data_IF_326515493557
#
_entry.id   IF_326515493557
#
_cell.length_a   1.000
_cell.length_b   1.000
_cell.length_c   1.000
_cell.angle_alpha   90.00
_cell.angle_beta   90.00
_cell.angle_gamma   90.00
#
_symmetry.space_group_name_H-M   'P 1'
#
loop_
_entity.id
_entity.type
_entity.pdbx_description
1 polymer ?
#
# COMPACT_ATOMS: atom_id res chain seq x y z
N UNK A 1 13.86 16.69 4.35
CA UNK A 1 14.98 15.63 3.27
C UNK A 1 14.50 14.67 2.90
N UNK A 2 13.88 13.58 2.64
CA UNK A 2 13.38 12.97 2.23
C UNK A 2 12.61 13.99 0.33
N UNK A 3 12.15 14.39 1.11
CA UNK A 3 11.19 15.41 -0.74
C UNK A 3 12.58 16.10 -1.19
N UNK A 4 13.29 16.57 -0.45
CA UNK A 4 15.20 17.00 -1.01
C UNK A 4 15.57 15.72 -1.88
N UNK A 5 15.53 14.68 -1.40
CA UNK A 5 16.33 13.93 -2.07
C UNK A 5 14.94 13.16 -3.41
N UNK A 6 13.78 13.49 -3.01
CA UNK A 6 13.14 13.44 -4.38
C UNK A 6 13.42 14.31 -5.34
N UNK A 7 13.45 15.57 -4.88
CA UNK A 7 13.41 16.56 -6.02
C UNK A 7 14.75 16.12 -6.97
N UNK A 8 15.69 15.47 -6.64
CA UNK A 8 16.90 15.51 -6.80
C UNK A 8 16.14 14.50 -7.88
N UNK A 9 15.29 13.80 -8.30
CA UNK A 9 14.97 12.62 -9.31
C UNK A 9 14.02 13.41 -10.58
N UNK A 10 13.95 14.62 -10.12
CA UNK A 10 13.57 15.41 -11.59
C UNK A 10 14.37 15.80 -12.89
N UNK A 11 13.17 15.79 -13.87
CA UNK A 11 14.57 14.90 -15.34
C UNK A 11 15.82 16.10 -15.16
N UNK A 12 15.34 17.18 -14.41
CA UNK A 12 16.88 18.34 -15.19
C UNK A 12 17.80 17.58 -14.04
N UNK A 13 17.94 17.22 -12.90
CA UNK A 13 18.97 16.91 -11.94
C UNK A 13 19.18 15.31 -12.62
N UNK A 14 17.92 14.17 -12.56
CA UNK A 14 18.42 13.12 -13.00
C UNK A 14 19.94 12.77 -13.09
N UNK A 15 19.93 13.40 -15.02
CA UNK A 15 21.31 13.17 -15.69
C UNK A 15 22.41 13.46 -14.89
N UNK A 16 22.60 14.24 -13.97
CA UNK A 16 23.49 14.94 -12.98
C UNK A 16 24.05 13.96 -12.24
N UNK A 17 25.79 13.53 -12.47
CA UNK A 17 25.88 12.88 -11.29
C UNK A 17 26.26 12.96 -9.73
N UNK A 18 26.46 14.27 -9.58
CA UNK A 18 26.52 15.02 -8.47
C UNK A 18 25.52 15.22 -7.66
N UNK A 19 23.88 15.22 -8.51
CA UNK A 19 23.08 15.36 -7.92
C UNK A 19 22.61 13.94 -7.48
N UNK A 20 22.90 12.79 -7.96
CA UNK A 20 22.95 11.45 -7.65
C UNK A 20 23.99 11.17 -6.65
N UNK A 21 25.33 11.40 -6.43
CA UNK A 21 26.15 11.50 -5.39
C UNK A 21 25.44 11.77 -3.72
N UNK A 22 24.37 13.26 -3.98
CA UNK A 22 24.22 13.77 -3.17
C UNK A 22 22.81 13.50 -2.55
N UNK A 23 21.87 12.41 -3.89
CA UNK A 23 21.06 11.65 -3.37
C UNK A 23 21.09 10.18 -2.32
N UNK A 24 22.33 9.84 -2.62
CA UNK A 24 23.40 8.46 -2.30
C UNK A 24 23.37 8.70 -0.91
N UNK A 25 24.14 10.17 -0.12
CA UNK A 25 24.81 10.82 1.25
C UNK A 25 23.82 10.92 2.06
N UNK A 26 22.21 11.35 1.36
CA UNK A 26 21.08 11.76 1.89
C UNK A 26 20.52 10.31 2.82
N UNK A 27 20.67 9.38 2.20
CA UNK A 27 20.37 8.03 2.54
C UNK A 27 20.31 8.07 4.26
N UNK A 28 21.93 7.70 4.28
CA UNK A 28 21.81 7.66 5.98
C UNK A 28 21.38 8.71 6.75
N UNK A 29 21.72 10.09 6.30
CA UNK A 29 20.70 10.93 6.92
C UNK A 29 19.53 11.31 7.62
N UNK A 30 18.62 10.71 6.40
CA UNK A 30 17.11 10.86 6.49
C UNK A 30 16.37 9.33 7.17
N UNK A 31 17.57 8.27 7.06
CA UNK A 31 17.37 6.83 7.52
C UNK A 31 17.36 7.29 9.60
N UNK A 32 18.52 7.82 9.52
CA UNK A 32 18.71 8.16 10.88
C UNK A 32 18.11 9.30 11.73
N UNK A 33 17.28 10.08 10.76
CA UNK A 33 16.24 11.05 11.52
C UNK A 33 14.77 10.25 11.99
N UNK A 34 14.61 9.82 10.49
CA UNK A 34 13.05 8.76 10.70
C UNK A 34 13.16 7.74 12.09
N UNK A 35 14.38 7.28 11.99
CA UNK A 35 14.30 6.30 13.17
C UNK A 35 14.30 6.51 14.36
N UNK A 36 15.18 7.94 14.42
CA UNK A 36 15.54 8.56 15.97
C UNK A 36 14.01 9.26 16.03
N UNK A 37 13.62 9.87 15.73
CA UNK A 37 12.38 10.91 15.74
C UNK A 37 11.59 10.40 15.96
N UNK A 38 11.10 8.54 15.73
CA UNK A 38 10.21 7.88 15.57
C UNK A 38 9.27 7.96 17.04
N UNK A 39 10.29 7.85 18.26
CA UNK A 39 10.20 7.88 19.69
C UNK A 39 9.00 8.73 20.08
N UNK A 40 9.94 10.04 19.21
CA UNK A 40 8.77 11.41 19.68
C UNK A 40 7.64 11.41 18.99
N UNK A 41 7.22 10.56 18.21
CA UNK A 41 6.08 10.83 17.24
C UNK A 41 5.34 10.02 17.84
N UNK A 42 5.58 9.21 18.49
CA UNK A 42 4.49 7.85 19.34
C UNK A 42 3.87 8.39 20.15
N UNK A 43 2.34 8.29 20.07
CA UNK A 43 1.26 8.51 21.63
C UNK A 43 1.32 7.68 22.43
N UNK A 44 1.32 8.25 23.39
CA UNK A 44 1.36 7.72 24.89
C UNK A 44 0.21 7.67 25.91
N UNK A 45 -0.19 6.79 26.60
CA UNK A 45 1.07 5.62 26.77
C UNK A 45 0.74 4.25 25.39
N UNK A 46 1.93 3.71 25.68
CA UNK A 46 1.58 2.91 24.46
C UNK A 46 0.81 1.48 24.26
N UNK A 47 0.53 1.10 25.64
CA UNK A 47 -0.15 0.11 25.52
C UNK A 47 -1.74 0.17 24.99
N UNK A 48 -2.13 2.07 25.12
CA UNK A 48 -3.46 2.68 24.77
C UNK A 48 -3.54 3.06 23.47
N UNK A 49 -2.28 3.18 22.67
CA UNK A 49 -1.86 3.62 21.24
C UNK A 49 -1.77 2.85 20.14
N UNK A 50 -1.77 1.61 21.01
CA UNK A 50 -0.66 0.63 20.18
C UNK A 50 -1.56 0.77 18.25
N UNK A 51 -2.74 0.60 18.04
CA UNK A 51 -2.67 0.24 16.34
C UNK A 51 -2.97 1.72 15.84
N UNK A 52 -3.37 2.94 16.96
CA UNK A 52 -2.63 4.12 16.21
C UNK A 52 -1.33 4.13 15.83
N UNK A 53 -0.45 4.51 16.93
CA UNK A 53 1.34 3.82 16.29
C UNK A 53 1.30 3.39 15.41
N UNK A 54 0.98 1.72 15.52
CA UNK A 54 1.41 1.20 14.10
C UNK A 54 0.57 1.71 12.90
N UNK A 55 -0.12 1.78 12.65
CA UNK A 55 -0.73 2.68 11.50
C UNK A 55 0.32 4.17 10.98
N UNK A 56 0.11 5.12 11.98
CA UNK A 56 -0.23 6.35 11.89
C UNK A 56 1.49 6.40 11.83
N UNK A 57 2.43 5.59 12.52
CA UNK A 57 3.66 6.32 13.03
C UNK A 57 4.69 5.25 12.51
N UNK A 58 4.75 3.98 12.67
CA UNK A 58 6.22 2.72 12.39
C UNK A 58 5.80 2.39 11.36
N UNK A 59 4.77 2.31 10.53
CA UNK A 59 4.82 1.72 9.56
C UNK A 59 4.77 2.81 8.33
N UNK A 60 4.52 3.76 7.96
CA UNK A 60 4.69 4.77 8.01
C UNK A 60 6.52 5.15 7.52
N UNK A 61 7.21 5.09 8.75
CA UNK A 61 8.73 5.18 9.34
C UNK A 61 9.38 3.86 8.74
N UNK A 62 8.81 2.85 8.31
CA UNK A 62 9.21 1.94 7.92
C UNK A 62 9.23 1.73 6.18
N UNK A 63 8.17 2.63 5.65
CA UNK A 63 8.13 3.58 4.32
C UNK A 63 9.33 4.68 4.19
N UNK A 64 8.89 5.76 4.80
CA UNK A 64 10.09 6.72 4.18
C UNK A 64 11.14 5.83 4.28
N UNK A 65 11.93 4.94 5.02
CA UNK A 65 13.06 4.11 5.04
C UNK A 65 13.49 3.38 3.62
N UNK A 66 12.00 2.90 3.29
CA UNK A 66 12.47 1.98 1.98
C UNK A 66 12.75 3.32 0.78
N UNK A 67 11.41 4.17 1.01
CA UNK A 67 11.66 5.09 -0.30
C UNK A 67 12.88 6.08 -0.36
N UNK A 68 13.82 5.82 0.73
CA UNK A 68 14.79 6.59 0.79
C UNK A 68 15.88 6.05 0.50
N UNK A 69 15.51 4.63 0.14
CA UNK A 69 16.65 3.14 -0.34
C UNK A 69 16.10 3.51 -1.80
N UNK A 70 15.19 3.80 -2.58
CA UNK A 70 14.81 3.48 -3.82
C UNK A 70 15.13 5.07 -4.44
N UNK A 71 15.30 5.67 -3.82
CA UNK A 71 15.83 7.62 -4.06
C UNK A 71 16.47 7.45 -4.88
N UNK A 72 17.72 7.17 -3.43
CA UNK A 72 19.50 6.62 -3.42
C UNK A 72 19.76 5.69 -4.94
N UNK A 73 18.77 4.87 -5.00
CA UNK A 73 19.44 4.15 -5.93
C UNK A 73 19.15 4.62 -7.42
N UNK A 74 17.78 5.11 -7.26
CA UNK A 74 17.27 4.88 -8.50
C UNK A 74 18.29 5.52 -10.03
N UNK A 75 17.93 4.84 -11.06
CA UNK A 75 18.58 5.42 -12.37
C UNK A 75 17.35 5.30 -13.36
N UNK A 76 17.34 6.43 -13.94
CA UNK A 76 16.61 6.70 -15.28
C UNK A 76 15.46 7.76 -14.97
N UNK A 77 14.78 7.89 -15.67
CA UNK A 77 13.65 8.83 -15.70
C UNK A 77 12.42 8.11 -14.27
N UNK A 78 11.81 9.21 -13.69
CA UNK A 78 11.14 8.86 -12.89
C UNK A 78 9.75 8.21 -13.14
N UNK A 79 8.96 9.23 -14.17
CA UNK A 79 7.72 9.25 -14.04
C UNK A 79 7.41 8.79 -15.71
N UNK A 80 6.92 7.66 -16.15
CA UNK A 80 6.35 7.06 -17.09
C UNK A 80 6.57 8.05 -18.24
N UNK A 81 6.28 9.24 -18.74
CA UNK A 81 5.62 10.14 -19.25
C UNK A 81 7.30 10.58 -19.64
N UNK A 82 8.10 10.69 -19.10
CA UNK A 82 9.43 11.14 -19.07
C UNK A 82 10.49 10.26 -20.03
N UNK A 83 10.12 8.68 -19.47
CA UNK A 83 10.68 7.70 -19.83
C UNK A 83 10.22 7.46 -21.31
N UNK A 84 8.97 7.76 -21.63
CA UNK A 84 8.63 7.26 -22.95
C UNK A 84 9.05 8.69 -24.18
N UNK A 85 9.05 9.95 -23.54
CA UNK A 85 10.23 10.96 -24.46
C UNK A 85 11.25 10.25 -24.41
N UNK A 86 12.27 10.14 -23.36
CA UNK A 86 13.64 9.86 -23.62
C UNK A 86 13.57 9.03 -24.69
N UNK A 87 12.73 7.67 -24.66
CA UNK A 87 13.04 6.69 -25.41
C UNK A 87 12.74 7.40 -27.27
N UNK A 88 11.92 7.54 -27.59
CA UNK A 88 11.77 8.93 -28.42
C UNK A 88 12.68 9.63 -29.05
N UNK A 89 13.03 10.15 -28.20
CA UNK A 89 14.59 10.97 -28.71
C UNK A 89 15.69 9.83 -28.81
N UNK A 90 15.74 8.53 -28.39
CA UNK A 90 17.00 7.77 -28.41
C UNK A 90 16.41 7.50 -29.99
N UNK A 91 15.12 6.60 -30.66
CA UNK A 91 14.96 6.01 -31.48
C UNK A 91 15.08 7.45 -32.80
N UNK A 92 14.91 8.44 -32.70
CA UNK A 92 14.94 9.60 -34.05
C UNK A 92 16.85 9.89 -33.97
N UNK A 93 17.25 9.55 -33.53
CA UNK A 93 19.12 9.31 -33.18
C UNK A 93 19.25 8.37 -34.43
N UNK A 94 20.15 8.85 -35.71
CA UNK A 94 20.61 7.91 -36.59
C UNK A 94 21.53 7.15 -35.86
N UNK A 95 21.53 5.77 -35.60
CA UNK A 95 21.99 4.74 -35.43
C UNK A 95 23.35 4.64 -35.79
N UNK A 96 25.05 5.19 -35.71
CA UNK A 96 26.56 5.41 -36.02
C UNK A 96 26.63 4.76 -34.70
N UNK A 97 26.86 3.63 -34.82
CA UNK A 97 28.10 2.85 -33.96
C UNK A 97 27.43 1.03 -33.63
N UNK A 98 27.98 0.17 -34.47
CA UNK A 98 27.79 -1.32 -34.57
C UNK A 98 29.27 -1.22 -33.00
N UNK A 99 28.93 -2.05 -31.80
CA UNK A 99 29.34 -2.52 -30.68
C UNK A 99 28.56 -3.17 -29.71
N UNK A 100 28.03 -4.35 -29.42
CA UNK A 100 27.95 -4.90 -28.72
C UNK A 100 28.13 -4.79 -27.27
N UNK A 101 27.94 -4.23 -26.39
CA UNK A 101 27.86 -4.81 -24.71
C UNK A 101 26.44 -4.21 -23.91
N UNK A 102 26.80 -5.53 -23.28
CA UNK A 102 26.16 -5.71 -21.67
C UNK A 102 24.58 -5.41 -21.47
N UNK A 103 23.48 -6.76 -21.90
CA UNK A 103 23.35 -7.37 -20.84
C UNK A 103 22.25 -6.54 -19.30
N UNK A 104 21.13 -5.79 -19.47
CA UNK A 104 20.12 -5.58 -18.62
C UNK A 104 18.95 -6.47 -18.91
N UNK A 105 19.29 -7.53 -18.32
CA UNK A 105 17.96 -8.09 -17.94
C UNK A 105 16.88 -8.16 -16.93
N UNK A 106 16.10 -6.88 -17.43
CA UNK A 106 15.03 -6.80 -16.57
C UNK A 106 13.81 -8.16 -16.13
N UNK A 107 13.79 -8.66 -15.16
CA UNK A 107 13.09 -9.68 -15.24
C UNK A 107 11.89 -9.22 -14.80
N UNK A 108 11.30 -8.95 -16.44
CA UNK A 108 9.63 -8.61 -16.26
C UNK A 108 9.08 -10.44 -16.43
N UNK A 109 7.61 -10.20 -15.36
CA UNK A 109 6.66 -11.67 -15.72
C UNK A 109 6.45 -11.31 -16.75
N UNK A 110 7.31 -12.38 -17.58
CA UNK A 110 6.75 -12.66 -19.21
C UNK A 110 5.61 -14.51 -18.99
N UNK A 111 4.81 -14.17 -18.57
CA UNK A 111 3.71 -15.01 -19.37
C UNK A 111 2.16 -14.62 -19.06
N UNK A 112 1.78 -13.87 -19.91
CA UNK A 112 0.35 -13.41 -20.73
C UNK A 112 0.69 -13.07 -21.99
N UNK A 113 0.23 -13.87 -22.79
CA UNK A 113 0.33 -13.50 -24.26
C UNK A 113 -0.42 -12.18 -24.76
N UNK A 114 0.08 -11.90 -25.48
CA UNK A 114 0.08 -10.36 -26.62
C UNK A 114 -1.31 -10.44 -27.21
N UNK A 115 -1.99 -9.18 -26.34
CA UNK A 115 -3.15 -8.86 -27.23
C UNK A 115 -3.09 -7.44 -27.86
N UNK A 116 -2.73 -6.44 -28.44
CA UNK A 116 -2.51 -5.14 -28.59
C UNK A 116 -3.99 -4.27 -28.72
N UNK A 117 -4.21 -4.36 -26.96
CA UNK A 117 -5.51 -3.15 -27.31
C UNK A 117 -5.07 -1.65 -28.11
N UNK A 118 -5.85 -1.91 -28.85
CA UNK A 118 -5.83 -0.53 -29.88
C UNK A 118 -5.78 0.80 -29.32
N UNK A 119 -4.82 1.58 -29.77
CA UNK A 119 -5.07 2.98 -29.52
C UNK A 119 -6.03 3.37 -30.51
N UNK A 120 -6.71 4.46 -29.74
CA UNK A 120 -8.02 5.16 -30.84
C UNK A 120 -7.14 5.72 -32.05
N UNK A 121 -7.79 5.14 -33.28
CA UNK A 121 -7.01 6.13 -34.21
C UNK A 121 -7.77 7.18 -33.90
N UNK A 122 -7.32 8.55 -34.17
CA UNK A 122 -7.24 9.59 -34.36
C UNK A 122 -7.32 9.43 -35.92
N UNK A 123 -8.56 10.25 -36.87
CA UNK A 123 -8.95 9.94 -38.17
C UNK A 123 -7.40 11.15 -38.78
N UNK A 124 -6.81 9.87 -40.10
CA UNK A 124 -5.84 11.04 -40.92
C UNK A 124 -7.21 11.95 -41.70
N UNK A 125 -6.53 13.12 -42.71
CA UNK A 125 -6.69 13.21 -44.02
C UNK A 125 -5.34 13.07 -44.66
N UNK A 126 -5.49 13.03 -45.89
CA UNK A 126 -4.73 13.05 -47.22
C UNK A 126 -3.38 13.44 -47.01
N UNK A 127 -2.74 13.11 -47.75
CA UNK A 127 -1.43 13.58 -48.25
C UNK A 127 -1.49 14.26 -49.58
N UNK A 128 -0.78 15.38 -49.33
CA UNK A 128 -0.18 15.91 -50.57
C UNK A 128 1.18 16.49 -50.18
N UNK A 129 2.37 15.93 -51.17
CA UNK A 129 3.43 16.16 -51.39
C UNK A 129 3.79 17.48 -51.89
N UNK A 130 4.99 18.12 -51.31
CA UNK A 130 5.91 18.94 -52.01
C UNK A 130 7.51 19.17 -50.80
N UNK A 131 8.22 18.95 -51.80
CA UNK A 131 10.01 18.86 -51.10
C UNK A 131 10.08 20.20 -50.92
N UNK A 132 10.69 20.58 -49.59
CA UNK A 132 11.74 21.68 -49.56
C UNK A 132 12.80 21.31 -48.20
N UNK A 133 13.97 21.12 -49.04
CA UNK A 133 15.14 20.76 -47.53
C UNK A 133 15.14 22.00 -47.27
N UNK A 134 14.96 22.51 -45.68
CA UNK A 134 15.24 22.94 -44.59
C UNK A 134 16.30 22.30 -43.76
N UNK A 135 17.58 22.67 -43.86
CA UNK A 135 18.73 22.12 -42.54
C UNK A 135 17.78 22.95 -41.51
N UNK A 136 17.46 22.76 -40.38
CA UNK A 136 16.98 23.35 -39.11
C UNK A 136 17.61 22.53 -38.60
N UNK A 137 19.01 23.08 -37.70
CA UNK A 137 19.72 22.82 -36.78
C UNK A 137 18.95 22.32 -35.78
N UNK A 138 18.20 21.32 -34.93
CA UNK A 138 17.32 20.86 -33.85
C UNK A 138 18.83 21.72 -32.27
N UNK A 139 18.35 22.87 -32.24
CA UNK A 139 18.83 23.56 -30.96
C UNK A 139 18.15 22.61 -29.87
N UNK A 140 18.87 21.81 -29.27
CA UNK A 140 18.20 21.14 -28.20
C UNK A 140 18.30 22.14 -27.14
N UNK A 141 17.14 23.04 -26.94
CA UNK A 141 16.51 24.29 -25.85
C UNK A 141 17.10 23.59 -24.56
N UNK A 142 18.11 24.43 -24.06
CA UNK A 142 19.20 24.17 -22.56
C UNK A 142 17.59 24.36 -21.72
N UNK A 143 17.17 23.31 -21.50
CA UNK A 143 15.98 23.28 -20.40
C UNK A 143 16.74 24.20 -19.27
N UNK A 144 15.47 25.09 -19.25
CA UNK A 144 15.84 26.33 -18.15
C UNK A 144 15.53 25.65 -16.56
N UNK A 145 16.49 25.72 -15.71
CA UNK A 145 16.37 25.11 -13.71
C UNK A 145 14.65 25.19 -13.55
N UNK A 146 14.72 24.16 -13.04
CA UNK A 146 13.03 24.24 -12.54
C UNK A 146 12.84 24.99 -11.07
N UNK A 147 11.75 25.65 -11.33
CA UNK A 147 11.33 26.73 -10.25
C UNK A 147 11.61 25.70 -8.89
N UNK A 148 11.26 26.15 -7.64
CA UNK A 148 11.27 25.87 -6.43
C UNK A 148 9.79 24.84 -6.48
N UNK A 149 8.83 25.45 -6.70
CA UNK A 149 7.41 24.91 -6.88
C UNK A 149 6.89 24.06 -7.41
N UNK A 150 8.31 23.87 -8.45
CA UNK A 150 7.89 22.55 -9.66
C UNK A 150 8.39 21.52 -8.80
N UNK A 151 9.36 21.54 -8.30
CA UNK A 151 10.30 21.00 -7.37
C UNK A 151 9.46 20.10 -6.47
N UNK A 152 9.26 21.04 -5.40
CA UNK A 152 8.23 20.61 -4.00
C UNK A 152 6.94 20.10 -4.57
N UNK A 153 5.98 20.77 -5.50
CA UNK A 153 5.19 19.60 -6.31
C UNK A 153 5.92 18.24 -6.99
N UNK A 154 6.72 18.28 -7.44
CA UNK A 154 7.47 16.81 -7.86
C UNK A 154 7.14 16.06 -6.99
N UNK A 155 8.49 16.35 -5.99
CA UNK A 155 8.26 15.59 -4.98
C UNK A 155 7.57 15.23 -3.94
N UNK A 156 6.44 16.24 -3.57
CA UNK A 156 5.43 15.90 -2.62
C UNK A 156 4.25 14.95 -3.59
N UNK A 157 4.23 14.84 -4.85
CA UNK A 157 3.38 13.86 -5.65
C UNK A 157 4.00 12.50 -5.57
N UNK A 158 5.51 12.51 -5.61
CA UNK A 158 5.87 11.36 -5.56
C UNK A 158 5.74 10.67 -4.00
N UNK A 159 6.39 11.35 -3.01
CA UNK A 159 6.24 11.33 -1.86
C UNK A 159 4.77 10.54 -1.51
N UNK A 160 3.67 11.27 -1.61
CA UNK A 160 2.29 11.17 -1.51
C UNK A 160 1.08 10.33 -2.12
N UNK A 161 2.12 10.04 -4.15
CA UNK A 161 1.44 8.85 -4.90
C UNK A 161 1.35 7.29 -4.57
N UNK A 162 0.28 7.05 -3.53
CA UNK A 162 -0.07 5.56 -2.63
C UNK A 162 0.22 4.52 -3.45
N UNK A 163 0.57 4.47 -4.64
CA UNK A 163 1.23 3.48 -5.23
C UNK A 163 1.46 3.02 -6.46
N UNK A 164 2.16 4.72 -6.68
CA UNK A 164 3.08 4.75 -7.48
C UNK A 164 2.80 5.09 -8.99
N UNK A 165 1.46 5.26 -8.86
CA UNK A 165 0.59 5.23 -10.58
C UNK A 165 1.27 6.49 -11.21
N UNK A 166 1.50 5.85 -12.59
CA UNK A 166 2.79 7.15 -13.35
C UNK A 166 4.01 6.85 -13.11
N UNK A 167 4.33 6.31 -12.58
CA UNK A 167 6.32 6.54 -12.24
C UNK A 167 6.40 5.10 -12.72
N UNK A 168 7.75 5.22 -13.02
CA UNK A 168 8.61 3.94 -14.16
C UNK A 168 8.43 2.43 -13.27
N UNK A 169 8.51 2.81 -11.82
CA UNK A 169 8.23 1.96 -10.85
C UNK A 169 7.03 1.32 -10.42
N UNK A 170 5.84 2.21 -11.18
CA UNK A 170 4.54 1.60 -10.46
C UNK A 170 3.65 0.45 -10.78
N UNK A 171 3.09 -0.45 -10.32
CA UNK A 171 2.70 -1.72 -10.57
C UNK A 171 2.49 -2.37 -11.99
N UNK A 172 2.47 -2.97 -12.61
CA UNK A 172 2.38 -3.38 -14.16
C UNK A 172 0.56 -2.82 -13.83
N UNK A 173 0.30 -3.11 -15.29
CA UNK A 173 -1.53 -2.82 -15.13
C UNK A 173 -2.12 -3.81 -15.12
N UNK A 174 -1.78 -4.95 -15.12
CA UNK A 174 -2.38 -6.35 -14.79
C UNK A 174 -2.52 -6.41 -13.31
N UNK A 175 -1.84 -5.91 -12.86
CA UNK A 175 -1.62 -5.84 -11.27
C UNK A 175 -2.89 -4.41 -10.67
N UNK A 176 -2.85 -3.62 -11.08
CA UNK A 176 -3.40 -2.46 -10.54
C UNK A 176 -3.60 -1.53 -11.78
N UNK A 177 -4.82 -1.85 -12.62
CA UNK A 177 -4.85 -0.80 -13.44
C UNK A 177 -5.75 0.69 -12.79
N UNK A 178 -5.26 1.74 -13.59
CA UNK A 178 -5.97 3.22 -13.22
C UNK A 178 -7.84 2.75 -12.91
N UNK A 179 -7.92 3.88 -12.15
CA UNK A 179 -9.73 3.33 -11.52
C UNK A 179 -10.39 4.27 -13.50
N UNK A 180 -11.30 3.94 -13.82
CA UNK A 180 -12.23 4.04 -14.83
C UNK A 180 -12.84 5.69 -14.75
N UNK A 181 -12.10 6.71 -15.61
CA UNK A 181 -12.79 7.96 -15.32
C UNK A 181 -14.44 7.98 -14.92
N UNK A 182 -14.31 8.94 -14.08
CA UNK A 182 -15.64 9.17 -13.13
C UNK A 182 -15.86 10.82 -13.41
N UNK A 183 -16.90 11.44 -13.55
CA UNK A 183 -17.59 12.63 -12.86
C UNK A 183 -17.70 12.46 -11.74
N UNK A 184 -17.21 13.78 -10.85
CA UNK A 184 -16.80 14.12 -9.51
C UNK A 184 -18.31 13.85 -8.88
N UNK A 185 -18.98 13.94 -8.62
CA UNK A 185 -20.14 13.56 -8.26
C UNK A 185 -20.33 11.85 -8.11
N UNK A 186 -19.98 11.12 -9.30
CA UNK A 186 -20.22 9.71 -8.87
C UNK A 186 -18.98 9.24 -8.41
N UNK A 187 -17.80 10.06 -8.58
CA UNK A 187 -16.45 9.57 -7.78
C UNK A 187 -16.90 9.68 -6.01
N UNK A 188 -17.52 11.10 -5.74
CA UNK A 188 -17.80 11.26 -4.29
C UNK A 188 -19.02 10.24 -3.77
N UNK A 189 -20.11 10.23 -4.79
CA UNK A 189 -20.85 9.39 -4.55
C UNK A 189 -20.44 7.32 -4.16
N UNK A 190 -19.03 7.41 -4.75
CA UNK A 190 -18.63 6.18 -4.71
C UNK A 190 -18.04 6.03 -3.51
N UNK A 191 -17.37 7.12 -3.02
CA UNK A 191 -16.41 7.54 -1.88
C UNK A 191 -17.11 7.16 -0.96
N UNK A 192 -18.08 8.38 -0.62
CA UNK A 192 -18.91 8.43 0.72
C UNK A 192 -19.91 7.20 0.91
N UNK A 193 -20.10 6.68 -0.12
CA UNK A 193 -20.80 5.36 -0.01
C UNK A 193 -20.10 4.11 0.27
N UNK A 194 -18.98 4.20 -0.08
CA UNK A 194 -17.60 3.23 0.68
C UNK A 194 -16.92 3.42 1.73
N UNK A 195 -17.30 4.88 2.03
CA UNK A 195 -16.68 4.88 3.59
C UNK A 195 -17.94 4.33 4.23
N UNK A 196 -18.88 5.12 4.44
CA UNK A 196 -20.29 4.22 5.01
C UNK A 196 -20.04 2.86 4.94
N UNK A 197 -20.49 1.84 4.35
CA UNK A 197 -20.14 0.47 3.97
C UNK A 197 -18.94 -0.25 4.95
N UNK A 198 -17.97 0.41 4.61
CA UNK A 198 -16.61 -0.30 4.95
C UNK A 198 -16.68 0.62 6.97
N UNK A 199 -17.08 1.44 7.03
CA UNK A 199 -17.45 2.02 8.64
C UNK A 199 -18.76 0.61 9.50
N UNK A 200 -19.95 0.35 8.93
CA UNK A 200 -20.45 -0.42 9.19
C UNK A 200 -20.14 -2.02 8.98
N UNK A 201 -19.54 -2.33 8.13
CA UNK A 201 -18.71 -3.48 8.37
C UNK A 201 -17.72 -3.72 9.31
N UNK A 202 -17.33 -2.71 10.01
CA UNK A 202 -16.02 -2.54 10.50
C UNK A 202 -16.74 -2.60 11.58
N UNK A 203 -17.83 -1.82 12.19
CA UNK A 203 -18.67 -2.24 13.27
C UNK A 203 -19.45 -3.41 13.26
N UNK A 204 -19.66 -4.40 12.60
CA UNK A 204 -20.31 -5.81 12.58
C UNK A 204 -19.32 -6.80 12.74
N UNK A 205 -17.83 -6.49 12.04
CA UNK A 205 -16.24 -7.20 12.80
C UNK A 205 -16.11 -7.22 14.39
N UNK A 206 -15.83 -5.97 14.16
CA UNK A 206 -15.81 -5.07 15.80
C UNK A 206 -16.37 -6.13 16.65
N UNK A 207 -18.14 -5.99 16.37
CA UNK A 207 -19.00 -6.80 17.45
C UNK A 207 -19.07 -8.13 17.76
N UNK A 208 -17.96 -8.57 16.78
CA UNK A 208 -17.73 -9.99 17.35
C UNK A 208 -15.96 -10.41 17.48
N UNK A 209 -15.37 -9.30 16.68
CA UNK A 209 -14.25 -9.74 17.00
C UNK A 209 -13.75 -8.94 18.48
N UNK A 210 -14.33 -7.83 18.94
CA UNK A 210 -14.09 -7.46 20.09
C UNK A 210 -14.31 -8.46 21.72
N UNK A 211 -15.25 -8.73 21.36
CA UNK A 211 -15.87 -9.96 23.04
C UNK A 211 -14.87 -11.00 23.03
N UNK A 212 -14.84 -11.31 21.27
CA UNK A 212 -14.06 -12.77 21.10
C UNK A 212 -12.61 -12.47 21.67
N UNK A 213 -12.06 -11.46 21.25
CA UNK A 213 -10.53 -11.30 22.06
C UNK A 213 -10.93 -11.34 23.20
N UNK A 214 -11.40 -10.61 24.20
CA UNK A 214 -11.28 -10.28 25.58
C UNK A 214 -11.79 -11.10 26.61
N UNK A 215 -12.20 -12.73 25.84
CA UNK A 215 -12.84 -14.34 26.15
C UNK A 215 -11.78 -14.86 26.63
N UNK A 216 -10.97 -15.14 28.02
CA UNK A 216 -10.38 -16.06 27.83
C UNK A 216 -10.55 -17.08 26.99
N UNK A 217 -11.44 -17.69 27.05
CA UNK A 217 -10.95 -18.88 25.22
C UNK A 217 -11.48 -18.50 24.20
N UNK A 218 -11.13 -17.05 23.73
CA UNK A 218 -11.16 -16.60 22.60
C UNK A 218 -12.75 -16.74 22.08
N UNK A 219 -12.82 -16.74 20.43
CA UNK A 219 -14.36 -16.82 19.73
C UNK A 219 -14.60 -18.52 20.53
N UNK A 220 -14.25 -19.48 20.93
CA UNK A 220 -15.27 -20.15 21.22
C UNK A 220 -15.57 -20.30 22.64
N UNK A 221 -15.27 -19.49 23.46
CA UNK A 221 -16.18 -19.38 24.55
C UNK A 221 -17.17 -17.86 24.68
N UNK A 222 -16.21 -17.04 24.13
CA UNK A 222 -18.04 -16.41 23.93
C UNK A 222 -18.77 -16.70 22.63
N UNK A 223 -18.62 -17.40 21.71
CA UNK A 223 -19.79 -17.98 21.34
C UNK A 223 -20.71 -18.96 22.08
N UNK A 224 -19.84 -20.12 22.95
CA UNK A 224 -20.65 -20.80 23.86
C UNK A 224 -21.72 -19.96 24.80
N UNK A 225 -21.20 -18.64 25.12
CA UNK A 225 -22.75 -18.16 26.05
C UNK A 225 -23.85 -17.81 25.32
N UNK A 226 -23.59 -18.01 23.90
CA UNK A 226 -25.29 -17.30 23.20
C UNK A 226 -25.23 -18.25 22.51
N UNK A 227 -24.67 -19.93 22.21
CA UNK A 227 -24.99 -20.94 21.06
C UNK A 227 -24.52 -21.79 22.03
N UNK A 228 -25.44 -22.80 22.49
CA UNK A 228 -25.09 -24.63 22.82
C UNK A 228 -24.04 -25.59 21.77
N UNK A 229 -23.11 -24.58 21.76
CA UNK A 229 -22.12 -25.61 20.99
C UNK A 229 -21.17 -26.36 21.42
N UNK A 230 -21.06 -27.98 21.56
CA UNK A 230 -20.89 -29.16 21.86
C UNK A 230 -19.62 -29.44 22.17
N UNK A 231 -19.05 -29.37 23.64
CA UNK A 231 -17.68 -29.07 24.11
C UNK A 231 -16.74 -29.98 23.30
N UNK A 232 -16.58 -30.17 22.31
CA UNK A 232 -15.93 -31.47 21.43
C UNK A 232 -14.36 -30.23 20.57
N UNK A 233 -12.80 -31.36 20.53
CA UNK A 233 -11.58 -31.07 19.85
C UNK A 233 -11.61 -30.54 18.73
N UNK A 234 -12.85 -31.07 18.13
CA UNK A 234 -13.52 -30.59 16.50
C UNK A 234 -13.76 -29.23 16.59
N UNK A 235 -14.69 -28.93 17.57
CA UNK A 235 -15.46 -27.68 17.48
C UNK A 235 -14.30 -26.37 17.91
N UNK A 236 -13.94 -27.00 18.94
CA UNK A 236 -13.02 -26.11 19.56
C UNK A 236 -11.81 -25.67 18.42
N UNK A 237 -11.65 -26.95 17.70
CA UNK A 237 -10.18 -26.27 16.44
C UNK A 237 -11.04 -25.32 15.63
N UNK A 238 -12.29 -25.69 15.11
CA UNK A 238 -12.53 -25.04 14.12
C UNK A 238 -13.49 -23.40 14.26
N UNK A 239 -13.59 -23.22 15.86
CA UNK A 239 -13.38 -21.77 16.86
C UNK A 239 -12.54 -21.36 16.67
N UNK A 240 -11.37 -22.04 16.86
CA UNK A 240 -9.93 -21.27 17.17
C UNK A 240 -9.35 -20.84 15.17
N UNK A 241 -9.59 -21.65 14.22
CA UNK A 241 -9.43 -21.38 12.81
C UNK A 241 -10.60 -20.21 12.36
N UNK A 242 -11.64 -20.16 12.71
CA UNK A 242 -12.61 -19.19 12.30
C UNK A 242 -12.26 -17.39 12.77
N UNK A 243 -11.46 -17.83 13.69
CA UNK A 243 -11.44 -16.41 14.91
C UNK A 243 -10.69 -15.46 13.87
N UNK A 244 -9.59 -16.00 12.48
CA UNK A 244 -9.13 -14.96 11.78
C UNK A 244 -10.10 -14.65 11.00
N UNK A 245 -11.41 -14.99 10.58
CA UNK A 245 -12.73 -14.08 10.34
C UNK A 245 -13.10 -12.60 10.58
N UNK A 246 -13.08 -12.49 11.41
CA UNK A 246 -13.82 -11.09 11.98
C UNK A 246 -12.63 -10.11 12.31
N UNK A 247 -11.46 -10.95 12.47
CA UNK A 247 -10.37 -9.66 12.91
C UNK A 247 -9.62 -9.63 11.58
N UNK A 248 -8.80 -10.07 10.87
CA UNK A 248 -8.46 -10.05 9.45
C UNK A 248 -9.69 -9.02 8.80
N UNK A 249 -10.68 -9.05 8.66
CA UNK A 249 -11.93 -8.41 8.43
C UNK A 249 -11.74 -6.85 9.10
N UNK A 250 -12.10 -6.93 10.44
CA UNK A 250 -11.38 -5.49 10.71
C UNK A 250 -10.15 -4.66 10.26
N UNK A 251 -9.65 -5.80 10.27
CA UNK A 251 -7.85 -5.08 9.38
C UNK A 251 -8.22 -4.32 8.23
N UNK A 252 -8.71 -5.32 7.36
CA UNK A 252 -9.01 -4.95 6.12
C UNK A 252 -10.41 -3.64 5.72
N UNK A 253 -11.38 -3.60 6.46
CA UNK A 253 -11.86 -2.64 6.43
C UNK A 253 -11.43 -1.10 7.44
N UNK A 254 -10.92 -1.15 8.53
CA UNK A 254 -10.16 -0.46 8.81
C UNK A 254 -8.96 0.56 7.56
N UNK A 255 -8.27 -0.40 6.99
CA UNK A 255 -7.18 0.55 6.62
C UNK A 255 -7.89 0.59 4.93
N UNK A 256 -8.94 -0.12 4.64
CA UNK A 256 -9.75 0.99 3.57
C UNK A 256 -10.66 1.79 3.68
N UNK A 257 -11.00 2.05 5.34
CA UNK A 257 -11.60 3.87 5.83
C UNK A 257 -10.16 4.99 5.66
N UNK A 258 -9.25 4.01 6.36
CA UNK A 258 -7.78 5.29 6.76
C UNK A 258 -7.72 5.71 4.84
N UNK A 259 -7.63 4.73 4.11
CA UNK A 259 -7.20 5.25 2.89
C UNK A 259 -8.77 5.76 1.74
N UNK A 260 -9.72 5.59 2.53
CA UNK A 260 -10.45 6.66 1.91
C UNK A 260 -10.59 8.16 2.37
N UNK A 261 -10.15 8.01 3.60
CA UNK A 261 -10.29 9.45 4.69
C UNK A 261 -8.92 10.53 3.76
N UNK A 262 -7.74 9.70 3.58
CA UNK A 262 -6.73 10.24 3.09
C UNK A 262 -6.86 10.65 1.30
N UNK A 263 -8.17 10.06 0.71
CA UNK A 263 -8.12 10.59 -0.54
C UNK A 263 -9.45 11.66 -0.32
N UNK A 264 -9.89 11.54 1.14
CA UNK A 264 -11.08 12.63 0.66
C UNK A 264 -9.95 13.93 1.34
N UNK A 265 -9.44 13.70 2.16
CA UNK A 265 -8.13 14.76 2.48
C UNK A 265 -7.15 15.61 1.25
N UNK A 266 -7.22 14.76 0.59
CA UNK A 266 -6.14 15.33 -0.73
C UNK A 266 -7.33 15.49 -1.59
N UNK A 267 -8.14 15.10 -1.55
CA UNK A 267 -9.46 16.11 -2.55
C UNK A 267 -9.31 17.26 -1.93
N UNK A 268 -9.96 17.67 -0.62
CA UNK A 268 -10.09 18.92 0.26
C UNK A 268 -8.67 19.92 -0.09
N UNK A 269 -7.38 19.35 -0.05
CA UNK A 269 -6.51 19.80 -0.45
C UNK A 269 -6.06 20.76 -1.49
N UNK A 270 -6.06 19.40 -2.47
CA UNK A 270 -6.20 20.31 -3.80
C UNK A 270 -6.70 21.14 -4.15
N UNK A 271 -8.03 20.90 -3.67
CA UNK A 271 -9.35 21.86 -4.68
C UNK A 271 -9.29 23.27 -3.64
N UNK A 272 -8.82 23.19 -2.00
CA UNK A 272 -8.70 24.59 -1.38
C UNK A 272 -7.47 25.25 -2.28
N UNK A 273 -6.29 24.05 -2.45
CA UNK A 273 -5.14 24.99 -2.83
C UNK A 273 -5.31 25.56 -4.36
N UNK A 274 -6.11 25.08 -5.09
CA UNK A 274 -6.79 25.26 -6.48
C UNK A 274 -7.39 26.51 -6.34
N UNK A 275 -8.12 26.81 -5.49
CA UNK A 275 -9.40 27.54 -5.38
C UNK A 275 -8.51 29.02 -5.04
N UNK A 276 -7.70 29.13 -3.85
CA UNK A 276 -6.86 30.31 -3.24
C UNK A 276 -5.57 30.91 -4.00
N UNK A 277 -4.79 29.65 -5.18
CA UNK A 277 -3.80 29.91 -5.37
C UNK A 277 -3.92 30.55 -6.90
N UNK A 278 -3.48 31.82 -7.41
CA UNK A 278 -3.41 32.27 -8.59
C UNK A 278 -3.39 30.80 -10.45
N UNK A 279 -3.78 30.98 -11.46
CA UNK A 279 -3.65 30.22 -12.12
C UNK A 279 -2.00 29.92 -12.54
N UNK A 280 -1.43 31.14 -12.53
CA UNK A 280 0.17 31.58 -12.93
C UNK A 280 1.28 30.92 -11.88
N UNK A 281 0.39 30.78 -10.85
CA UNK A 281 1.26 30.22 -9.75
C UNK A 281 1.96 29.22 -9.23
N UNK A 282 3.00 28.48 -9.44
CA UNK A 282 3.89 27.40 -9.70
C UNK A 282 3.96 26.69 -8.12
N UNK A 283 3.18 27.01 -7.31
CA UNK A 283 2.29 26.48 -6.34
C UNK A 283 1.42 25.50 -6.46
N UNK A 284 0.54 25.85 -7.39
CA UNK A 284 -0.78 25.48 -7.64
C UNK A 284 -0.99 23.91 -8.03
N UNK A 285 -1.66 23.18 -7.05
CA UNK A 285 -1.38 21.74 -7.76
C UNK A 285 -2.23 20.72 -9.24
N UNK A 286 -1.87 20.32 -9.57
CA UNK A 286 -2.71 19.60 -10.56
C UNK A 286 -4.29 19.55 -10.65
N UNK A 287 -4.81 19.61 -11.22
CA UNK A 287 -6.86 19.29 -11.02
C UNK A 287 -6.47 17.41 -10.35
N UNK A 288 -7.46 17.84 -9.49
CA UNK A 288 -7.67 15.88 -9.30
C UNK A 288 -8.39 14.93 -10.04
N UNK A 289 -7.71 14.10 -10.46
CA UNK A 289 -7.67 13.24 -11.17
C UNK A 289 -7.84 12.13 -10.75
N UNK A 290 -9.10 11.40 -10.71
CA UNK A 290 -9.86 10.59 -10.18
C UNK A 290 -9.46 9.16 -10.79
N UNK A 291 -8.84 9.08 -11.91
CA UNK A 291 -8.42 7.72 -12.57
C UNK A 291 -7.33 6.95 -11.26
N UNK A 292 -6.59 8.04 -10.69
CA UNK A 292 -5.41 7.94 -10.00
C UNK A 292 -5.71 7.15 -8.64
N UNK A 293 -7.13 6.78 -8.45
CA UNK A 293 -7.60 6.52 -6.84
C UNK A 293 -8.38 5.12 -7.25
N UNK A 294 -7.95 4.01 -7.87
CA UNK A 294 -8.29 2.83 -7.86
C UNK A 294 -8.66 2.30 -6.57
N UNK A 295 -9.34 1.08 -6.36
CA UNK A 295 -9.89 1.03 -5.19
C UNK A 295 -8.87 0.02 -4.15
N UNK A 296 -8.68 -0.09 -3.21
CA UNK A 296 -7.30 -0.37 -2.04
C UNK A 296 -7.26 -1.28 -2.29
N UNK A 297 -8.32 -2.36 -1.99
CA UNK A 297 -8.49 -3.73 -2.37
C UNK A 297 -9.55 -4.08 -3.40
N UNK A 298 -9.51 -4.83 -3.99
CA UNK A 298 -9.84 -5.79 -5.21
C UNK A 298 -10.86 -6.65 -5.03
N UNK A 299 -11.43 -6.83 -4.17
CA UNK A 299 -11.89 -8.42 -4.08
C UNK A 299 -11.50 -9.29 -3.04
N UNK A 300 -10.69 -8.52 -2.33
CA UNK A 300 -9.63 -10.22 -1.27
C UNK A 300 -10.81 -11.80 -1.68
N UNK A 301 -11.62 -11.20 -0.84
CA UNK A 301 -12.94 -12.16 -0.25
C UNK A 301 -13.31 -13.31 -1.20
N UNK A 302 -13.16 -12.97 -2.64
CA UNK A 302 -13.61 -13.23 -3.91
C UNK A 302 -12.05 -14.60 -4.68
N UNK A 303 -11.19 -14.21 -4.37
CA UNK A 303 -9.97 -14.78 -4.52
C UNK A 303 -10.02 -16.16 -4.44
N UNK A 304 -9.22 -16.69 -5.15
CA UNK A 304 -9.03 -18.59 -5.15
C UNK A 304 -7.99 -19.11 -5.04
N UNK A 305 -6.88 -18.07 -5.06
CA UNK A 305 -5.56 -18.53 -4.92
C UNK A 305 -4.75 -17.18 -4.11
N UNK A 306 -3.95 -17.56 -3.49
CA UNK A 306 -2.68 -16.74 -2.81
C UNK A 306 -1.77 -16.16 -3.56
N UNK A 307 -1.63 -16.30 -4.81
CA UNK A 307 -1.05 -15.63 -5.91
C UNK A 307 -1.95 -14.74 -5.85
N UNK A 308 -3.40 -14.81 -6.68
CA UNK A 308 -3.94 -13.64 -7.04
C UNK A 308 -4.81 -12.73 -5.58
N UNK A 309 -4.76 -13.61 -4.35
CA UNK A 309 -5.07 -12.55 -3.24
C UNK A 309 -3.89 -11.49 -3.06
N UNK A 310 -2.68 -11.82 -2.69
CA UNK A 310 -1.03 -11.00 -2.38
C UNK A 310 -0.87 -10.02 -3.72
N UNK A 311 -1.42 -10.78 -5.13
CA UNK A 311 -0.99 -9.75 -6.17
C UNK A 311 -2.15 -8.67 -6.77
N UNK A 312 -3.27 -8.73 -6.29
CA UNK A 312 -3.97 -8.61 -6.95
C UNK A 312 -5.09 -7.93 -5.70
N UNK A 313 -5.61 -9.09 -4.98
CA UNK A 313 -6.81 -8.71 -3.94
C UNK A 313 -6.45 -7.73 -3.12
N UNK A 314 -5.48 -7.88 -2.29
CA UNK A 314 -4.95 -7.42 -1.15
C UNK A 314 -3.95 -5.70 -1.62
N UNK A 315 -3.88 -4.89 -0.92
CA UNK A 315 -3.30 -3.49 -1.28
C UNK A 315 -1.74 -3.73 -1.87
N UNK A 316 -1.67 -2.53 -3.10
CA UNK A 316 -0.33 -2.64 -3.77
C UNK A 316 0.91 -1.40 -2.94
N UNK A 317 0.03 -1.15 -1.80
CA UNK A 317 0.25 0.56 -1.58
C UNK A 317 2.39 0.16 -1.45
N UNK A 318 2.72 -0.55 0.02
CA UNK A 318 3.64 -1.51 -0.10
C UNK A 318 4.39 -1.98 -1.01
N UNK A 319 3.68 -2.75 -2.02
CA UNK A 319 4.49 -3.54 -2.94
C UNK A 319 6.04 -2.83 -3.70
N UNK A 320 5.79 -1.81 -3.80
CA UNK A 320 7.18 -1.58 -3.89
C UNK A 320 8.74 -1.53 -3.17
N UNK A 321 8.33 -1.22 -1.75
CA UNK A 321 9.22 -1.62 -0.85
C UNK A 321 9.28 -2.93 -1.28
N UNK A 322 8.76 -4.03 -1.06
CA UNK A 322 8.74 -5.16 -1.28
C UNK A 322 9.65 -5.37 -2.21
N UNK A 323 9.20 -5.31 -3.03
CA UNK A 323 9.66 -5.92 -4.17
C UNK A 323 11.20 -4.94 -4.18
N UNK A 324 11.71 -4.03 -4.31
CA UNK A 324 12.62 -3.31 -4.19
C UNK A 324 13.93 -3.99 -3.26
N UNK A 325 13.20 -3.89 -1.85
CA UNK A 325 14.03 -4.00 -0.64
C UNK A 325 14.29 -5.59 -0.48
N UNK A 326 13.39 -6.17 -1.16
CA UNK A 326 13.59 -8.04 -1.07
C UNK A 326 13.51 -8.72 -1.44
N UNK A 327 12.72 -8.44 -3.37
CA UNK A 327 12.44 -9.24 -4.36
C UNK A 327 13.73 -9.42 -4.70
N UNK A 328 14.41 -7.73 -5.26
CA UNK A 328 14.89 -7.74 -6.23
C UNK A 328 16.68 -8.53 -6.05
N UNK A 329 17.32 -7.78 -4.50
CA UNK A 329 18.57 -8.15 -4.22
C UNK A 329 17.67 -9.67 -4.15
N UNK A 330 17.55 -10.32 -3.45
CA UNK A 330 17.59 -11.91 -3.20
C UNK A 330 17.19 -12.69 -4.80
N UNK A 331 16.60 -11.44 -5.67
CA UNK A 331 16.23 -12.26 -7.15
C UNK A 331 17.66 -12.32 -7.46
N UNK A 332 18.69 -11.09 -7.50
CA UNK A 332 19.98 -11.16 -8.17
C UNK A 332 20.98 -12.44 -7.02
N UNK A 333 21.13 -12.50 -5.86
CA UNK A 333 21.55 -13.33 -5.29
C UNK A 333 21.80 -14.29 -5.52
N UNK A 334 20.59 -15.11 -6.10
CA UNK A 334 19.97 -16.58 -6.51
C UNK A 334 20.04 -16.77 -8.13
N UNK A 335 20.34 -15.68 -9.05
CA UNK A 335 20.46 -15.46 -10.29
C UNK A 335 21.73 -16.57 -10.67
N UNK A 336 22.84 -17.07 -10.58
CA UNK A 336 23.76 -17.68 -10.73
C UNK A 336 23.00 -19.53 -10.86
N UNK A 337 21.98 -19.54 -9.73
CA UNK A 337 21.29 -21.06 -9.54
C UNK A 337 20.12 -21.22 -10.68
N UNK A 338 20.15 -19.94 -11.64
CA UNK A 338 18.61 -20.51 -12.81
C UNK A 338 17.83 -19.31 -12.30
N UNK A 339 16.79 -19.60 -13.34
CA UNK A 339 16.02 -18.60 -13.66
C UNK A 339 15.13 -19.12 -12.40
N UNK A 340 14.36 -19.91 -12.13
CA UNK A 340 13.68 -20.44 -11.04
C UNK A 340 13.73 -20.41 -9.54
N UNK A 341 15.18 -20.43 -9.18
CA UNK A 341 15.74 -20.15 -7.84
C UNK A 341 15.74 -18.92 -7.73
N UNK A 342 16.04 -18.04 -8.75
CA UNK A 342 16.12 -16.57 -8.79
C UNK A 342 14.24 -15.97 -8.57
N UNK A 343 13.95 -16.24 -9.26
CA UNK A 343 11.92 -15.83 -9.01
C UNK A 343 11.54 -16.48 -7.71
N UNK A 344 12.19 -17.39 -7.59
CA UNK A 344 11.32 -18.05 -6.23
C UNK A 344 12.19 -17.68 -4.68
N UNK A 345 13.47 -17.37 -5.05
CA UNK A 345 14.47 -16.41 -3.43
C UNK A 345 13.38 -14.56 -3.80
N UNK A 346 13.37 -13.88 -4.87
CA UNK A 346 12.34 -12.87 -5.23
C UNK A 346 11.15 -13.36 -4.09
N UNK A 347 10.63 -14.03 -4.51
CA UNK A 347 8.97 -14.36 -3.70
C UNK A 347 9.27 -14.34 -2.45
N UNK A 348 9.90 -14.74 -2.11
CA UNK A 348 10.34 -15.27 -0.83
C UNK A 348 11.12 -14.00 0.35
N UNK A 349 12.04 -13.12 -0.67
CA UNK A 349 12.24 -12.01 -0.70
C UNK A 349 11.57 -10.84 -0.29
N UNK A 350 10.30 -10.65 -0.87
CA UNK A 350 9.23 -9.93 -1.30
C UNK A 350 8.64 -10.02 0.59
N UNK A 351 8.22 -11.43 0.63
CA UNK A 351 7.43 -12.14 1.71
C UNK A 351 8.16 -11.62 3.10
N UNK A 352 9.40 -11.74 3.28
CA UNK A 352 10.03 -11.71 4.03
C UNK A 352 10.43 -10.37 4.41
N UNK A 353 10.58 -8.98 3.58
CA UNK A 353 10.51 -7.99 3.92
C UNK A 353 8.92 -7.63 4.46
N UNK A 354 7.61 -7.96 3.93
CA UNK A 354 6.69 -8.02 4.21
C UNK A 354 6.63 -8.09 5.81
N UNK A 355 7.29 -9.33 6.41
CA UNK A 355 7.25 -10.16 7.39
C UNK A 355 7.50 -9.12 8.55
N UNK A 356 8.93 -8.37 8.21
CA UNK A 356 9.84 -7.96 8.78
C UNK A 356 8.99 -6.04 8.88
N UNK A 357 8.93 -5.43 8.17
CA UNK A 357 8.22 -4.51 8.10
C UNK A 357 6.64 -4.70 9.61
N UNK A 358 5.76 -5.91 9.57
CA UNK A 358 4.87 -6.17 10.43
C UNK A 358 5.56 -6.26 11.49
N UNK A 359 6.81 -7.03 11.79
CA UNK A 359 7.41 -7.20 13.04
C UNK A 359 8.14 -5.54 13.48
N UNK A 360 8.10 -4.56 12.54
CA UNK A 360 8.78 -3.63 13.20
C UNK A 360 8.15 -2.66 13.48
N UNK A 361 6.67 -2.92 12.91
CA UNK A 361 5.39 -1.93 13.53
C UNK A 361 5.20 -2.70 14.99
N UNK A 362 5.49 -4.12 15.12
CA UNK A 362 5.02 -4.04 16.76
C UNK A 362 6.24 -3.94 17.77
N UNK A 363 7.17 -4.16 17.14
CA UNK A 363 8.28 -3.52 18.40
C UNK A 363 8.24 -2.46 18.41
N UNK A 364 8.44 -1.32 17.05
CA UNK A 364 8.24 0.26 17.40
C UNK A 364 6.98 0.64 18.25
N UNK A 365 5.85 0.01 18.05
CA UNK A 365 4.92 0.39 18.49
C UNK A 365 4.43 -0.25 20.22
N UNK A 366 5.25 -1.36 21.00
CA UNK A 366 5.13 -1.56 21.94
C UNK A 366 6.36 -2.11 22.84
N UNK A 367 7.71 -1.42 22.13
CA UNK A 367 8.95 -1.79 22.92
C UNK A 367 9.00 -3.46 23.12
N UNK A 368 8.48 -4.07 22.70
CA UNK A 368 8.54 -5.73 22.71
C UNK A 368 8.71 -6.38 21.52
N UNK A 369 9.57 -7.24 21.66
CA UNK A 369 10.45 -8.34 20.61
C UNK A 369 9.32 -9.47 20.91
N UNK A 370 8.87 -10.36 19.60
CA UNK A 370 8.39 -11.72 19.60
C UNK A 370 9.86 -12.16 18.91
N UNK A 371 10.49 -12.29 19.69
CA UNK A 371 11.72 -13.17 19.60
C UNK A 371 11.16 -14.69 18.61
N UNK A 372 10.65 -14.72 18.17
CA UNK A 372 9.47 -16.49 17.85
C UNK A 372 9.29 -15.93 16.48
N UNK A 373 9.03 -14.47 15.85
CA UNK A 373 9.16 -14.06 14.80
C UNK A 373 7.65 -14.62 13.95
N UNK A 374 6.69 -15.05 15.01
CA UNK A 374 5.43 -15.50 14.35
C UNK A 374 4.74 -14.89 12.82
N UNK A 375 4.74 -13.60 13.63
CA UNK A 375 4.50 -12.68 12.17
C UNK A 375 5.56 -13.14 10.87
N UNK A 376 6.69 -12.91 10.79
CA UNK A 376 6.90 -12.95 10.20
C UNK A 376 6.97 -14.43 9.27
N UNK A 377 7.14 -15.93 10.13
CA UNK A 377 7.00 -17.33 9.79
C UNK A 377 5.81 -16.71 8.80
N UNK A 378 4.59 -16.15 9.10
CA UNK A 378 3.06 -16.46 8.29
C UNK A 378 3.06 -15.77 6.93
N UNK A 379 4.23 -14.75 6.98
CA UNK A 379 4.21 -13.85 5.69
C UNK A 379 5.01 -14.82 4.88
N UNK A 380 6.17 -15.80 5.39
CA UNK A 380 7.11 -16.71 4.50
C UNK A 380 6.75 -17.74 3.81
N UNK A 381 5.80 -18.67 4.99
CA UNK A 381 4.45 -19.35 4.99
C UNK A 381 3.74 -18.92 3.33
N UNK A 382 3.16 -17.83 3.55
CA UNK A 382 2.85 -17.52 2.19
C UNK A 382 2.97 -17.47 0.51
N UNK A 383 4.18 -16.81 1.13
CA UNK A 383 5.43 -17.23 -0.37
C UNK A 383 5.99 -18.64 -0.45
N UNK A 384 5.50 -19.39 0.35
CA UNK A 384 5.88 -21.11 0.25
C UNK A 384 4.46 -21.50 -0.18
N UNK A 385 3.13 -21.01 0.12
CA UNK A 385 2.10 -21.45 -0.48
C UNK A 385 2.23 -20.85 -2.03
N UNK A 386 2.80 -20.18 -2.33
CA UNK A 386 2.35 -19.45 -3.69
C UNK A 386 3.91 -19.90 -4.47
N UNK A 387 4.51 -20.65 -4.01
CA UNK A 387 5.99 -21.36 -4.52
C UNK A 387 4.68 -22.72 -5.29
N UNK A 388 4.35 -23.03 -3.75
CA UNK A 388 3.41 -24.68 -4.44
C UNK A 388 2.38 -24.40 -5.22
N UNK A 389 1.69 -23.30 -5.41
CA UNK A 389 0.88 -22.77 -6.57
C UNK A 389 1.18 -22.91 -7.95
N UNK A 390 2.55 -23.00 -7.84
CA UNK A 390 3.81 -22.53 -9.18
C UNK A 390 3.90 -23.88 -9.91
N UNK A 391 4.00 -24.18 -8.80
CA UNK A 391 4.60 -26.15 -9.12
C UNK A 391 3.63 -26.86 -8.99
N UNK A 392 2.29 -26.41 -8.67
CA UNK A 392 1.30 -27.35 -9.62
C UNK A 392 0.48 -27.26 -10.73
N UNK A 393 0.94 -25.50 -11.05
CA UNK A 393 0.45 -24.98 -12.45
C UNK A 393 1.64 -25.66 -13.15
N UNK A 394 2.98 -26.05 -12.75
CA UNK A 394 4.16 -26.51 -13.58
C UNK A 394 3.52 -27.96 -14.18
N UNK A 395 3.37 -29.06 -13.05
CA UNK A 395 3.09 -30.04 -12.68
C UNK A 395 1.52 -30.82 -13.95
N UNK A 396 0.91 -29.96 -13.27
CA UNK A 396 -0.85 -30.15 -13.62
C UNK A 396 -1.02 -29.03 -15.18
N UNK A 397 -0.14 -28.28 -15.53
CA UNK A 397 -0.67 -27.04 -16.28
C UNK A 397 -1.72 -26.67 -16.38
N UNK A 398 -2.33 -26.53 -14.87
CA UNK A 398 -3.59 -25.92 -14.56
C UNK A 398 -3.56 -25.12 -13.36
N UNK A 399 -4.00 -23.77 -13.38
CA UNK A 399 -3.68 -22.84 -11.98
C UNK A 399 -4.72 -23.15 -11.00
N UNK A 400 -4.48 -22.98 -9.73
CA UNK A 400 -5.28 -23.16 -8.56
C UNK A 400 -6.15 -22.03 -9.23
N UNK A 401 -7.72 -22.20 -9.25
CA UNK A 401 -8.59 -21.57 -9.48
C UNK A 401 -9.97 -22.58 -8.71
N UNK A 402 -11.13 -21.23 -8.83
CA UNK A 402 -12.70 -21.71 -8.66
C UNK A 402 -12.72 -22.19 -7.20
N UNK A 403 -13.72 -23.00 -7.34
CA UNK A 403 -13.85 -23.21 -5.37
C UNK A 403 -13.24 -24.30 -4.62
N UNK A 404 -12.53 -25.39 -5.58
CA UNK A 404 -11.18 -25.34 -4.65
C UNK A 404 -9.81 -24.80 -4.27
N UNK A 405 -9.85 -24.15 -4.93
CA UNK A 405 -8.69 -22.61 -4.95
C UNK A 405 -9.54 -22.02 -4.04
N UNK A 406 -10.24 -21.66 -4.03
CA UNK A 406 -11.25 -20.70 -2.84
C UNK A 406 -10.78 -21.43 -1.58
N UNK A 407 -10.81 -22.64 -1.51
CA UNK A 407 -11.16 -23.68 -0.32
C UNK A 407 -9.36 -23.94 0.14
N UNK A 408 -8.53 -23.70 -0.88
CA UNK A 408 -7.18 -23.81 -0.14
C UNK A 408 -6.79 -22.47 0.06
N UNK A 409 -7.35 -21.27 -0.28
CA UNK A 409 -6.49 -19.89 -0.04
C UNK A 409 -7.41 -19.91 1.59
N UNK A 410 -8.26 -20.07 1.40
CA UNK A 410 -8.97 -19.39 3.30
C UNK A 410 -8.60 -20.48 4.11
N UNK A 411 -8.40 -21.64 3.40
CA UNK A 411 -7.90 -22.88 4.40
C UNK A 411 -6.27 -22.68 4.66
N UNK A 412 -5.32 -22.70 3.53
CA UNK A 412 -4.27 -22.13 4.11
C UNK A 412 -4.27 -20.62 5.10
N UNK A 413 -4.80 -19.33 4.88
CA UNK A 413 -5.13 -18.35 5.97
C UNK A 413 -5.60 -19.45 7.41
N UNK A 414 -6.66 -19.93 7.52
CA UNK A 414 -7.49 -20.50 8.43
C UNK A 414 -6.32 -20.95 9.34
N UNK A 415 -5.35 -22.34 8.98
CA UNK A 415 -4.29 -22.60 9.07
C UNK A 415 -3.18 -21.96 9.72
N UNK A 416 -2.77 -21.11 8.76
CA UNK A 416 -1.12 -19.98 9.16
C UNK A 416 -1.56 -19.08 9.81
N UNK A 417 -2.43 -18.54 9.83
CA UNK A 417 -2.66 -16.90 10.53
C UNK A 417 -2.69 -16.75 11.58
N UNK A 418 -3.34 -17.99 12.31
CA UNK A 418 -3.77 -18.42 13.81
C UNK A 418 -2.65 -17.90 14.88
N UNK A 419 -1.27 -18.40 13.83
CA UNK A 419 0.14 -17.88 14.52
C UNK A 419 0.40 -16.31 14.93
N UNK A 420 0.35 -15.57 13.80
CA UNK A 420 0.33 -14.28 13.92
C UNK A 420 -0.38 -13.43 14.53
N UNK A 421 -2.47 -14.00 14.65
CA UNK A 421 -2.98 -13.43 15.38
C UNK A 421 -2.85 -13.39 16.98
N UNK A 422 -2.21 -14.89 17.16
CA UNK A 422 -2.04 -15.11 18.46
C UNK A 422 -0.99 -14.10 19.01
N UNK A 423 0.11 -13.41 18.22
CA UNK A 423 1.46 -12.63 18.26
C UNK A 423 0.71 -11.78 18.97
N UNK A 424 0.16 -11.28 18.18
CA UNK A 424 -0.74 -9.68 17.97
C UNK A 424 -1.83 -9.47 19.10
N UNK A 425 -2.31 -10.29 19.92
CA UNK A 425 -3.29 -10.91 21.11
C UNK A 425 -2.02 -10.12 22.14
N UNK A 426 -1.21 -11.29 22.13
CA UNK A 426 -0.10 -11.79 23.12
C UNK A 426 0.34 -10.07 23.54
N UNK A 427 0.29 -9.31 22.69
CA UNK A 427 0.96 -7.96 22.92
C UNK A 427 0.07 -7.05 22.82
N UNK A 428 -0.96 -7.31 22.95
CA UNK A 428 -2.07 -6.48 23.18
C UNK A 428 -3.24 -5.42 22.14
N UNK A 429 -2.82 -6.22 20.55
CA UNK A 429 -3.25 -5.35 19.15
C UNK A 429 -4.93 -5.49 19.10
N UNK A 430 -5.28 -6.44 20.26
CA UNK A 430 -7.24 -6.94 19.80
C UNK A 430 -7.75 -5.78 20.67
N UNK A 431 -6.94 -5.09 21.88
CA UNK A 431 -7.53 -4.47 23.07
C UNK A 431 -6.95 -3.32 23.79
N UNK A 432 -5.72 -3.03 22.70
CA UNK A 432 -5.06 -1.65 23.10
C UNK A 432 -6.45 -0.34 23.21
N UNK A 433 -6.13 0.12 24.20
CA UNK A 433 -7.12 1.39 25.05
C UNK A 433 -8.29 1.01 24.55
N UNK A 434 -8.92 0.07 24.77
CA UNK A 434 -10.45 -0.57 25.03
C UNK A 434 -10.64 -1.63 26.05
N UNK A 435 -11.18 0.00 26.92
CA UNK A 435 -10.89 -1.27 28.53
C UNK A 435 -12.66 -1.11 28.94
N UNK A 436 -13.42 0.30 28.21
CA UNK A 436 -15.06 0.22 28.44
C UNK A 436 -15.58 -1.38 27.55
N UNK A 437 -16.70 -1.52 27.97
CA UNK A 437 -17.61 -2.68 28.03
C UNK A 437 -17.10 -3.15 26.24
N UNK A 438 -16.74 -4.51 26.04
CA UNK A 438 -16.82 -5.46 24.86
C UNK A 438 -17.57 -5.80 23.97
N UNK A 439 -18.69 -5.77 24.34
CA UNK A 439 -20.26 -6.24 24.12
C UNK A 439 -20.51 -4.75 23.59
N UNK A 440 -21.21 -5.23 22.40
CA UNK A 440 -21.57 -4.14 21.12
C UNK A 440 -23.24 -3.51 21.93
N UNK A 441 -23.43 -4.00 22.55
CA UNK A 441 -25.06 -3.57 23.55
C UNK A 441 -24.58 -2.41 24.55
N UNK A 442 -23.25 -2.75 24.90
CA UNK A 442 -22.99 -1.27 25.96
C UNK A 442 -22.03 -0.40 25.36
N UNK A 443 -21.75 -0.58 23.86
CA UNK A 443 -21.19 0.12 23.32
C UNK A 443 -21.90 2.34 23.44
N UNK A 444 -20.87 3.25 23.81
CA UNK A 444 -20.89 4.32 23.68
C UNK A 444 -21.45 4.40 22.43
N UNK A 445 -22.58 5.78 22.09
CA UNK A 445 -22.62 6.17 20.73
C UNK A 445 -21.42 6.57 19.32
N UNK A 446 -20.65 6.86 20.60
CA UNK A 446 -19.10 7.46 19.88
C UNK A 446 -18.84 6.51 19.40
N UNK A 447 -18.62 5.23 19.71
CA UNK A 447 -18.15 3.99 18.85
C UNK A 447 -18.76 3.96 17.19
N UNK A 448 -20.24 4.05 17.19
CA UNK A 448 -20.86 3.77 16.27
C UNK A 448 -20.51 5.31 15.17
N UNK A 449 -20.50 6.28 15.44
CA UNK A 449 -20.51 7.51 15.11
C UNK A 449 -19.02 8.15 14.50
N UNK A 450 -18.22 7.92 15.36
CA UNK A 450 -16.68 8.13 14.99
C UNK A 450 -16.11 6.91 14.15
N UNK A 451 -15.62 7.64 13.07
CA UNK A 451 -14.43 7.43 12.17
C UNK A 451 -13.57 5.85 12.74
N UNK A 452 -13.59 5.03 12.59
CA UNK A 452 -12.83 3.70 13.64
C UNK A 452 -12.90 3.89 14.74
N UNK A 453 -14.23 4.16 15.57
CA UNK A 453 -14.76 4.54 16.41
C UNK A 453 -14.38 3.08 17.37
N UNK A 454 -14.78 2.34 16.89
CA UNK A 454 -14.36 0.78 17.17
C UNK A 454 -13.28 0.18 17.69
N UNK A 455 -11.88 0.96 17.33
CA UNK A 455 -10.65 0.46 17.38
C UNK A 455 -10.14 1.68 17.91
N UNK A 456 -10.69 3.05 18.32
CA UNK A 456 -10.00 3.94 18.75
C UNK A 456 -9.90 3.78 20.49
N UNK A 457 -9.17 4.49 21.28
CA UNK A 457 -8.83 4.20 22.66
C UNK A 457 -10.53 5.45 23.47
N UNK A 458 -10.46 4.69 24.54
CA UNK A 458 -11.48 4.58 25.04
C UNK A 458 -11.25 6.19 25.39
N UNK A 459 -10.24 7.03 25.80
CA UNK A 459 -9.72 8.34 25.94
C UNK A 459 -9.99 9.44 24.89
N UNK A 460 -9.95 8.58 23.57
CA UNK A 460 -9.74 9.33 22.11
C UNK A 460 -11.33 9.80 22.02
N UNK A 461 -12.04 8.76 21.76
CA UNK A 461 -13.20 8.58 22.30
C UNK A 461 -14.10 9.56 23.03
N UNK A 462 -13.76 9.85 24.36
CA UNK A 462 -14.32 10.64 25.31
C UNK A 462 -13.89 11.84 24.79
N UNK A 463 -13.21 12.50 24.06
CA UNK A 463 -12.71 13.96 23.71
C UNK A 463 -14.04 14.09 22.22
N UNK A 464 -13.76 13.23 21.62
CA UNK A 464 -15.24 13.86 20.84
C UNK A 464 -16.47 13.86 21.47
N UNK A 465 -16.96 13.02 22.35
CA UNK A 465 -18.19 13.57 22.88
C UNK A 465 -17.68 14.75 23.91
N UNK A 466 -16.96 15.18 24.50
CA UNK A 466 -16.91 16.35 25.43
C UNK A 466 -16.78 17.44 24.27
N UNK A 467 -16.04 17.06 22.97
CA UNK A 467 -16.22 18.56 21.77
C UNK A 467 -17.80 18.49 21.58
N UNK A 468 -18.77 17.42 21.53
CA UNK A 468 -20.24 17.05 20.93
C UNK A 468 -20.71 17.71 22.05
N UNK A 469 -20.38 17.73 22.96
CA UNK A 469 -21.43 18.05 24.10
C UNK A 469 -21.60 19.33 24.47
N UNK A 470 -20.12 20.09 24.59
CA UNK A 470 -19.98 21.91 23.91
C UNK A 470 -20.45 22.38 23.03
N UNK A 471 -20.36 21.83 21.77
CA UNK A 471 -20.95 22.38 20.33
C UNK A 471 -22.41 22.17 20.90
N UNK A 472 -23.15 21.15 21.55
CA UNK A 472 -24.58 21.33 21.86
C UNK A 472 -25.18 22.45 22.88
N UNK A 473 -23.90 22.97 23.83
CA UNK A 473 -24.27 23.76 24.92
C UNK A 473 -24.38 24.89 24.19
N UNK A 474 -23.40 25.25 23.93
CA UNK A 474 -23.14 26.77 22.55
C UNK A 474 -23.87 26.80 21.83
N UNK A 475 -24.53 26.11 20.92
CA UNK A 475 -25.96 25.65 19.83
C UNK A 475 -27.38 25.88 20.50
N UNK A 476 -27.10 25.63 21.93
CA UNK A 476 -28.56 25.75 22.76
C UNK A 476 -28.57 26.73 23.73
N UNK A 477 -28.02 27.80 23.82
CA UNK A 477 -27.36 29.56 24.17
C UNK A 477 -27.60 29.28 25.83
N UNK A 478 -26.82 28.33 25.80
CA UNK A 478 -26.34 27.82 27.57
C UNK A 478 -24.71 28.51 27.36
#
# INVERSE_FOLDING_TARGET
MLLVQGALLHPYFEPNSQARKVRAWLAPLIIFLATYSQKTRLFRPLEDYLHINYCAVTIPTFHIICLTLQYAAHRGPARQIDAAKHKKDTEELPSSSDADSDNSSSITNSDSQLTPTKVVQVRRPLKASLKDKKKTSIKKSKESRPSIGELARFSIWMASSPRSLGYVWGPPASVLSPAPKKTMSKFLLKLFGGIITNQLALIAFCAVGLPAAAHPDKLYGWMTQYVHLPDTRLVRFVCGKAFMLPWGSVGLHAFDLVGKFLILWELIWITGARLVLPISSEWRPEPFDTTQYPDLFSKPALRTSLTEFWAKGWQSTFRRDFVFCGAEPLSKLFSPYGLTASRLAGLIGAMLISGLMHEWGLVSSTNKVDWSFRTTKFFLLCGAGIALEMTFKRLTGKRVEGVLGWLWLWGWFAYWCQQTMDAWFDIGVGLAGMRGPHEVNQWPMAKFLVPLGPLLPDEVLLMFSDASGKASSVLAGQ
#
